data_IF_417270675535
#
_entry.id   IF_417270675535
#
_cell.length_a   1.000
_cell.length_b   1.000
_cell.length_c   1.000
_cell.angle_alpha   90.00
_cell.angle_beta   90.00
_cell.angle_gamma   90.00
#
_symmetry.space_group_name_H-M   'P 1'
#
loop_
_entity.id
_entity.type
_entity.pdbx_description
1 polymer ?
#
# COMPACT_ATOMS: atom_id res chain seq x y z
N UNK A 1 22.70 7.77 9.81
CA UNK A 1 21.95 7.98 9.13
C UNK A 1 20.60 9.11 9.60
N UNK A 2 20.91 10.71 8.23
CA UNK A 2 20.37 11.27 8.98
C UNK A 2 18.80 11.72 9.00
N UNK A 3 18.56 11.67 10.73
CA UNK A 3 16.90 12.04 10.76
C UNK A 3 16.25 12.08 9.81
N UNK A 4 16.28 12.97 8.69
CA UNK A 4 15.49 13.19 7.79
C UNK A 4 15.45 12.47 6.77
N UNK A 5 16.78 11.83 6.51
CA UNK A 5 16.71 11.05 5.27
C UNK A 5 15.61 9.87 5.65
N UNK A 6 15.98 9.07 7.17
CA UNK A 6 14.64 8.37 7.79
C UNK A 6 13.42 8.59 7.91
N UNK A 7 12.72 9.49 7.99
CA UNK A 7 11.82 10.05 8.23
C UNK A 7 11.01 10.19 6.92
N UNK A 8 11.88 10.43 5.51
CA UNK A 8 11.32 10.62 3.89
C UNK A 8 11.27 8.94 3.59
N UNK A 9 12.00 8.12 4.55
CA UNK A 9 11.98 6.68 3.89
C UNK A 9 10.67 6.02 3.93
N UNK A 10 10.67 6.09 5.67
CA UNK A 10 9.14 5.67 5.85
C UNK A 10 8.04 6.38 6.03
N UNK A 11 8.24 8.27 5.42
CA UNK A 11 7.05 8.69 4.63
C UNK A 11 6.43 7.85 3.06
N UNK A 12 7.79 7.81 2.07
CA UNK A 12 7.44 7.06 1.11
C UNK A 12 7.16 5.76 1.34
N UNK A 13 7.41 5.12 1.86
CA UNK A 13 6.94 3.44 2.06
C UNK A 13 5.21 3.52 2.74
N UNK A 14 4.95 4.37 3.45
CA UNK A 14 3.47 4.79 4.22
C UNK A 14 2.47 5.06 2.46
N UNK A 15 2.91 6.10 1.99
CA UNK A 15 2.78 6.47 1.02
C UNK A 15 2.31 5.88 -0.67
N UNK A 16 3.41 4.88 -0.44
CA UNK A 16 3.18 4.01 -2.16
C UNK A 16 1.79 3.37 -2.52
N UNK A 17 1.55 2.63 -1.46
CA UNK A 17 0.25 2.11 -1.40
C UNK A 17 -1.41 3.00 -1.75
N UNK A 18 -1.73 4.15 -0.95
CA UNK A 18 -2.79 5.15 -1.47
C UNK A 18 -2.43 5.63 -2.86
N UNK A 19 -1.05 6.39 -2.84
CA UNK A 19 -0.55 6.70 -4.21
C UNK A 19 -0.95 6.02 -5.63
N UNK A 20 -1.18 4.50 -5.40
CA UNK A 20 -0.95 3.77 -6.21
C UNK A 20 -2.46 3.67 -6.63
N UNK A 21 -3.40 3.78 -5.59
CA UNK A 21 -4.70 3.56 -5.88
C UNK A 21 -5.22 5.25 -6.27
N UNK A 22 -4.63 6.35 -5.78
CA UNK A 22 -5.56 7.48 -6.13
C UNK A 22 -4.37 8.12 -7.75
N UNK A 23 -3.50 7.30 -8.05
CA UNK A 23 -2.67 7.35 -9.81
C UNK A 23 -4.15 6.03 -10.62
N UNK A 24 -4.76 5.63 -10.07
CA UNK A 24 -5.38 4.83 -10.95
C UNK A 24 -6.58 5.33 -11.13
N UNK A 25 -7.53 6.39 -10.22
CA UNK A 25 -8.54 6.78 -10.20
C UNK A 25 -9.13 8.01 -11.59
N UNK A 26 -8.41 8.29 -11.82
CA UNK A 26 -8.66 9.01 -13.43
C UNK A 26 -8.58 8.12 -14.29
N UNK A 27 -7.60 7.05 -14.09
CA UNK A 27 -7.24 6.06 -15.36
C UNK A 27 -8.69 5.30 -15.38
N UNK A 28 -9.71 4.76 -14.34
CA UNK A 28 -11.02 4.14 -14.34
C UNK A 28 -11.82 4.24 -15.40
N UNK A 29 -12.42 5.99 -16.16
CA UNK A 29 -12.99 5.58 -17.22
C UNK A 29 -12.02 5.38 -18.78
N UNK A 30 -11.08 5.40 -19.03
CA UNK A 30 -10.48 4.53 -20.07
C UNK A 30 -10.41 3.12 -19.84
N UNK A 31 -9.89 2.53 -18.70
CA UNK A 31 -9.95 1.34 -18.40
C UNK A 31 -11.13 0.85 -18.47
N UNK A 32 -12.34 1.42 -18.29
CA UNK A 32 -13.73 1.06 -18.48
C UNK A 32 -14.10 0.86 -19.88
N UNK A 33 -14.07 1.61 -20.70
CA UNK A 33 -13.97 1.68 -22.02
C UNK A 33 -13.18 0.56 -22.99
N UNK A 34 -11.97 -0.22 -22.20
CA UNK A 34 -10.68 -0.62 -23.04
C UNK A 34 -11.18 -2.37 -22.75
N UNK A 35 -11.45 -2.82 -21.65
CA UNK A 35 -12.08 -3.93 -21.11
C UNK A 35 -13.35 -3.93 -21.63
N UNK A 36 -14.42 -2.95 -21.76
CA UNK A 36 -16.03 -2.91 -22.03
C UNK A 36 -16.65 -3.58 -20.74
N UNK A 37 -16.31 -3.13 -19.73
CA UNK A 37 -16.73 -3.77 -18.23
C UNK A 37 -17.57 -2.82 -17.93
N UNK A 38 -18.44 -3.13 -16.80
CA UNK A 38 -19.57 -2.16 -16.10
C UNK A 38 -18.55 -1.45 -15.14
N UNK A 39 -19.54 -0.17 -14.49
CA UNK A 39 -19.14 0.33 -14.15
C UNK A 39 -18.84 -0.17 -12.32
N UNK A 40 -19.82 -0.92 -11.98
CA UNK A 40 -20.02 -2.19 -10.62
C UNK A 40 -18.59 -2.98 -10.99
N UNK A 41 -18.29 -3.62 -12.09
CA UNK A 41 -17.18 -4.31 -12.26
C UNK A 41 -15.73 -3.30 -11.97
N UNK A 42 -15.36 -2.15 -12.26
CA UNK A 42 -14.42 -1.13 -11.81
C UNK A 42 -14.23 -0.69 -11.11
N UNK A 43 -15.77 -0.53 -9.70
CA UNK A 43 -15.49 -0.39 -8.74
C UNK A 43 -15.20 -1.58 -7.42
N UNK A 44 -15.69 -2.82 -8.19
CA UNK A 44 -14.43 -3.52 -7.48
C UNK A 44 -13.55 -4.29 -7.40
N UNK A 45 -12.76 -3.03 -8.15
CA UNK A 45 -11.50 -3.80 -8.56
C UNK A 45 -10.71 -2.52 -7.14
N UNK A 46 -11.52 -1.32 -7.26
CA UNK A 46 -11.04 -0.70 -5.73
C UNK A 46 -11.44 -0.91 -4.40
N UNK A 47 -12.50 -1.85 -4.42
CA UNK A 47 -12.91 -2.63 -3.11
C UNK A 47 -11.77 -4.27 -2.97
N UNK A 48 -11.31 -4.74 -4.20
CA UNK A 48 -10.46 -5.71 -3.93
C UNK A 48 -9.18 -5.11 -3.48
N UNK A 49 -8.93 -3.97 -3.60
CA UNK A 49 -7.51 -3.24 -2.92
C UNK A 49 -7.45 -3.11 -1.97
N UNK A 50 -8.71 -2.43 -0.96
CA UNK A 50 -8.59 -1.77 0.19
C UNK A 50 -8.85 -3.68 0.78
N UNK A 51 -9.87 -4.59 0.72
CA UNK A 51 -10.19 -5.64 1.08
C UNK A 51 -8.27 -6.38 1.36
N UNK A 52 -7.49 -6.45 0.18
CA UNK A 52 -6.03 -6.62 0.44
C UNK A 52 -5.69 -5.76 1.08
N UNK A 53 -6.14 -4.65 1.28
CA UNK A 53 -5.35 -3.70 2.35
C UNK A 53 -5.72 -4.18 3.76
N UNK A 54 -6.61 -4.19 4.34
CA UNK A 54 -6.87 -4.37 5.31
C UNK A 54 -6.37 -5.40 5.98
N UNK A 55 -6.51 -6.85 5.16
CA UNK A 55 -6.68 -8.23 5.65
C UNK A 55 -4.31 -7.77 5.92
N UNK A 56 -4.09 -7.55 4.74
CA UNK A 56 -2.49 -7.19 4.81
C UNK A 56 -2.05 -6.16 5.90
N UNK A 57 -2.89 -5.53 6.61
CA UNK A 57 -2.73 -4.33 7.91
C UNK A 57 -2.69 -5.95 9.19
N UNK A 58 -3.97 -6.83 9.06
CA UNK A 58 -3.94 -7.74 10.12
C UNK A 58 -2.70 -8.42 9.91
N UNK A 59 -2.33 -8.99 8.98
CA UNK A 59 -1.46 -10.01 9.11
C UNK A 59 0.20 -9.58 8.95
N UNK A 60 0.33 -8.29 7.84
CA UNK A 60 1.46 -7.09 8.45
C UNK A 60 2.14 -7.22 9.76
N UNK A 61 1.58 -6.98 10.36
CA UNK A 61 1.51 -6.90 12.41
C UNK A 61 2.49 -7.88 12.85
N UNK A 62 1.84 -8.98 12.85
CA UNK A 62 2.48 -10.16 13.22
C UNK A 62 3.53 -10.65 13.11
N UNK A 63 3.76 -10.91 11.31
CA UNK A 63 4.22 -11.07 10.95
C UNK A 63 6.18 -10.34 10.63
N UNK A 64 5.58 -9.07 10.84
CA UNK A 64 6.96 -8.03 11.06
C UNK A 64 7.54 -8.18 12.90
N UNK A 65 6.58 -8.70 13.39
CA UNK A 65 7.13 -8.94 15.00
C UNK A 65 7.90 -10.33 15.22
N UNK A 66 7.19 -11.10 14.59
CA UNK A 66 7.74 -12.38 14.25
C UNK A 66 9.38 -12.86 13.36
N UNK A 67 9.33 -12.52 12.12
CA UNK A 67 10.44 -12.49 11.11
C UNK A 67 10.88 -11.06 11.38
N UNK A 68 11.48 -10.32 11.86
CA UNK A 68 11.92 -8.91 12.07
C UNK A 68 11.35 -7.94 10.92
N UNK A 69 12.12 -6.66 10.99
CA UNK A 69 11.56 -5.37 10.08
C UNK A 69 11.60 -5.82 8.58
N UNK A 70 12.89 -6.29 8.41
CA UNK A 70 13.73 -6.06 7.19
C UNK A 70 12.75 -6.95 6.29
N UNK A 71 12.38 -8.70 6.23
CA UNK A 71 11.91 -9.59 5.89
C UNK A 71 10.53 -9.45 5.44
N UNK A 72 9.51 -8.73 5.84
CA UNK A 72 8.28 -8.53 5.41
C UNK A 72 8.35 -7.28 5.05
N UNK A 73 8.90 -6.21 5.09
CA UNK A 73 9.26 -4.69 3.81
C UNK A 73 9.78 -5.39 2.98
N UNK A 74 10.84 -6.66 2.32
CA UNK A 74 10.88 -7.03 1.33
C UNK A 74 10.06 -7.81 0.46
N UNK A 75 9.48 -8.52 1.35
CA UNK A 75 8.19 -9.42 0.87
C UNK A 75 6.80 -8.38 0.46
N UNK A 76 6.80 -7.41 0.78
CA UNK A 76 5.55 -6.46 0.83
C UNK A 76 6.05 -5.79 -0.81
N UNK A 77 7.11 -5.34 -0.58
CA UNK A 77 7.77 -4.29 -2.20
C UNK A 77 7.58 -5.28 -3.25
N UNK A 78 8.26 -6.54 -3.15
CA UNK A 78 8.39 -7.47 -3.95
C UNK A 78 6.93 -7.97 -4.90
N UNK A 79 6.17 -8.15 -3.51
CA UNK A 79 4.82 -8.89 -3.82
C UNK A 79 3.81 -7.42 -4.54
N UNK A 80 3.80 -6.39 -3.84
CA UNK A 80 3.46 -4.86 -4.28
C UNK A 80 4.18 -4.64 -6.46
N UNK A 81 5.16 -4.42 -6.83
CA UNK A 81 5.76 -4.54 -7.69
C UNK A 81 5.40 -5.72 -8.67
N UNK A 82 5.36 -6.99 -8.15
CA UNK A 82 4.90 -8.15 -9.06
C UNK A 82 3.28 -8.20 -9.07
N UNK A 83 2.36 -7.71 -8.62
CA UNK A 83 1.15 -7.57 -8.14
C UNK A 83 1.10 -6.57 -9.54
N UNK A 84 1.60 -5.38 -9.53
CA UNK A 84 1.34 -4.02 -10.22
C UNK A 84 1.98 -4.52 -11.88
N UNK A 85 3.50 -5.12 -11.74
CA UNK A 85 3.65 -5.23 -13.23
C UNK A 85 2.74 -6.73 -14.12
N UNK A 86 2.18 -7.55 -12.76
CA UNK A 86 0.56 -8.33 -13.31
C UNK A 86 -0.63 -7.59 -13.38
N UNK A 87 -1.02 -6.32 -13.33
CA UNK A 87 -1.99 -5.72 -13.11
C UNK A 87 -1.76 -4.82 -14.96
N UNK A 88 -0.95 -4.38 -15.32
CA UNK A 88 0.14 -3.79 -16.26
C UNK A 88 -0.40 -4.49 -17.52
N UNK A 89 -0.07 -5.83 -17.10
CA UNK A 89 -0.60 -6.63 -18.42
C UNK A 89 -1.26 -7.58 -18.64
N UNK A 90 -2.61 -7.34 -17.56
CA UNK A 90 -3.78 -7.78 -17.22
C UNK A 90 -4.87 -7.68 -18.52
N UNK A 91 -5.01 -8.18 -19.22
CA UNK A 91 -6.70 -8.25 -20.41
C UNK A 91 -7.52 -8.76 -19.93
N UNK A 92 -7.35 -9.38 -19.28
CA UNK A 92 -8.92 -10.10 -18.28
C UNK A 92 -8.98 -9.33 -16.56
N UNK A 93 -10.31 -9.08 -16.91
CA UNK A 93 -11.02 -8.15 -15.37
C UNK A 93 -10.79 -9.37 -14.37
N UNK A 94 -10.74 -10.59 -14.41
CA UNK A 94 -10.67 -11.21 -13.06
C UNK A 94 -9.10 -11.56 -12.96
N UNK A 95 -8.14 -11.28 -14.01
CA UNK A 95 -6.87 -11.63 -13.27
C UNK A 95 -6.78 -9.97 -12.93
N UNK A 96 -7.20 -8.91 -13.07
CA UNK A 96 -6.84 -7.84 -12.63
C UNK A 96 -7.34 -7.91 -11.09
N UNK A 97 -8.61 -8.08 -11.25
CA UNK A 97 -9.04 -7.98 -9.83
C UNK A 97 -8.28 -8.89 -8.66
N UNK A 98 -8.33 -9.68 -8.94
CA UNK A 98 -6.87 -10.83 -7.91
C UNK A 98 -5.56 -10.27 -7.76
N UNK A 99 -4.72 -9.75 -8.56
CA UNK A 99 -3.92 -8.79 -8.43
C UNK A 99 -4.03 -7.46 -7.51
N UNK A 100 -5.28 -6.70 -8.12
CA UNK A 100 -5.38 -5.54 -7.46
C UNK A 100 -5.33 -6.33 -5.77
N UNK A 101 -6.26 -6.77 -5.67
CA UNK A 101 -6.12 -7.68 -3.88
C UNK A 101 -4.97 -7.63 -3.66
N UNK A 102 -3.97 -8.25 -4.15
CA UNK A 102 -2.49 -9.00 -3.77
C UNK A 102 -2.16 -7.77 -3.72
N UNK A 103 -1.97 -6.65 -4.58
CA UNK A 103 -1.59 -5.23 -4.48
C UNK A 103 -1.50 -4.89 -3.44
N UNK A 104 -2.73 -4.45 -2.75
CA UNK A 104 -2.99 -3.69 -1.55
C UNK A 104 -2.70 -4.83 -0.55
N UNK A 105 -2.45 -5.92 -0.14
CA UNK A 105 -2.22 -6.93 0.92
C UNK A 105 -0.72 -6.85 1.01
N UNK A 106 -0.04 -6.57 -0.35
CA UNK A 106 1.57 -6.17 -0.38
C UNK A 106 1.86 -4.72 0.12
N UNK A 107 0.85 -3.67 -0.56
CA UNK A 107 1.07 -3.06 -0.04
C UNK A 107 1.21 -2.38 1.55
N UNK A 108 0.07 -2.77 2.11
CA UNK A 108 -0.23 -2.89 3.81
C UNK A 108 1.11 -3.08 4.37
N UNK A 109 2.27 -4.01 3.44
CA UNK A 109 3.00 -4.35 4.85
C UNK A 109 4.26 -3.11 4.64
N UNK A 110 4.56 -2.28 3.41
CA UNK A 110 5.16 -0.96 3.95
C UNK A 110 4.48 0.36 5.07
N UNK A 111 2.66 0.07 5.19
CA UNK A 111 2.62 0.97 6.01
C UNK A 111 2.67 0.43 7.21
N UNK A 112 2.03 -1.03 7.26
CA UNK A 112 2.60 -1.57 8.87
C UNK A 112 3.83 -1.60 9.44
N UNK A 113 5.29 -1.78 8.53
CA UNK A 113 6.51 -1.90 9.26
C UNK A 113 7.33 -0.43 9.02
N UNK A 114 6.46 0.43 8.77
CA UNK A 114 6.53 1.94 8.89
C UNK A 114 6.01 2.55 9.95
N UNK A 115 5.22 2.11 10.62
CA UNK A 115 4.74 2.67 12.31
C UNK A 115 5.58 1.81 12.92
N UNK A 116 6.00 0.40 12.78
CA UNK A 116 6.21 -0.15 13.56
C UNK A 116 8.02 0.02 13.76
N UNK A 117 8.59 0.53 12.92
CA UNK A 117 10.13 1.14 12.73
C UNK A 117 9.95 2.29 13.66
N UNK A 118 9.21 3.54 13.56
CA UNK A 118 8.87 4.60 13.52
C UNK A 118 8.70 3.93 15.12
N UNK A 119 7.90 3.36 15.88
CA UNK A 119 8.12 2.86 17.12
C UNK A 119 9.12 2.10 17.83
N UNK A 120 9.69 1.45 17.54
CA UNK A 120 10.99 1.20 17.89
C UNK A 120 12.14 2.15 18.05
N UNK A 121 12.49 3.18 17.12
CA UNK A 121 13.35 3.98 16.56
C UNK A 121 12.47 5.42 17.74
N UNK A 122 11.35 5.82 18.04
CA UNK A 122 11.13 7.13 18.94
C UNK A 122 10.14 6.43 20.15
N UNK A 123 10.42 7.86 21.04
CA UNK A 123 9.55 7.40 22.54
C UNK A 123 8.93 9.10 23.10
N UNK A 124 7.98 8.79 23.59
CA UNK A 124 6.88 10.20 24.04
C UNK A 124 6.37 11.00 22.85
N UNK A 125 6.72 12.17 22.63
CA UNK A 125 6.16 13.56 22.14
C UNK A 125 7.12 12.96 20.83
N UNK A 126 8.24 12.62 20.43
CA UNK A 126 9.08 12.51 19.13
C UNK A 126 8.11 11.23 18.61
N UNK A 127 7.68 10.10 19.33
CA UNK A 127 6.62 9.15 18.44
C UNK A 127 5.52 9.95 17.95
N UNK A 128 5.06 10.49 18.42
CA UNK A 128 4.20 11.54 18.47
C UNK A 128 3.97 12.18 16.98
N UNK A 129 4.77 12.93 17.05
CA UNK A 129 5.39 13.96 15.86
C UNK A 129 5.19 13.00 14.49
N UNK A 130 6.26 11.57 14.75
CA UNK A 130 6.50 10.66 13.90
C UNK A 130 5.49 10.08 13.41
N UNK A 131 4.38 9.03 13.91
CA UNK A 131 3.12 9.04 13.65
C UNK A 131 2.19 10.03 12.99
N UNK A 132 2.51 11.22 13.56
CA UNK A 132 0.94 12.25 12.66
C UNK A 132 1.32 12.72 11.67
N UNK A 133 3.16 12.62 11.00
CA UNK A 133 3.55 12.87 9.96
C UNK A 133 3.58 11.49 8.85
N UNK A 134 3.52 10.36 9.72
CA UNK A 134 3.32 9.50 8.59
C UNK A 134 1.37 9.30 8.18
N UNK A 135 0.96 9.90 9.34
CA UNK A 135 -0.30 9.91 9.04
C UNK A 135 -1.52 10.94 8.21
N UNK A 136 -0.48 11.91 8.54
CA UNK A 136 -0.78 13.06 6.92
C UNK A 136 -0.47 12.67 5.68
N UNK A 137 1.18 12.16 6.14
CA UNK A 137 1.77 11.76 4.28
C UNK A 137 0.27 10.75 3.99
N UNK A 138 0.26 10.10 4.48
CA UNK A 138 -1.22 9.19 3.83
C UNK A 138 -2.86 9.94 3.67
N UNK A 139 -3.00 10.64 4.75
CA UNK A 139 -4.41 11.68 4.29
C UNK A 139 -3.69 12.84 3.11
N UNK A 140 -2.87 13.18 3.08
CA UNK A 140 -2.71 14.09 1.65
C UNK A 140 -2.34 13.86 0.63
N UNK A 141 -2.78 12.20 0.68
CA UNK A 141 -2.05 11.24 -0.87
C UNK A 141 -3.49 11.00 -1.22
N UNK A 142 -4.96 11.26 -0.49
CA UNK A 142 -5.97 11.32 -0.83
C UNK A 142 -7.12 12.28 -0.76
N UNK A 143 -6.27 13.52 -0.62
CA UNK A 143 -6.68 14.72 -1.44
C UNK A 143 -5.91 14.94 -2.59
#
# INVERSE_FOLDING_TARGET
MNRVFFVIYLGVMTAMAPLSTDMYLPALPEFQRDLGISTSMTQMTLTMTMIGMALGQIFGGPVSDRMGRRAPLFLGMAGFTLASLVCSLADDIYVFLIFRFAQGFFGAFGIVVSRAVARDTASGSELMRLLSCLLYTSDAADE
#
